data_IF_027405554208
#
_entry.id   IF_027405554208
#
_cell.length_a   1.000
_cell.length_b   1.000
_cell.length_c   1.000
_cell.angle_alpha   90.00
_cell.angle_beta   90.00
_cell.angle_gamma   90.00
#
_symmetry.space_group_name_H-M   'P 1'
#
loop_
_entity.id
_entity.type
_entity.pdbx_description
1 polymer ?
#
# COMPACT_ATOMS: atom_id res chain seq x y z
N UNK A 1 -4.62 7.09 8.80
CA UNK A 1 -4.91 7.66 8.29
C UNK A 1 -5.39 9.44 8.49
N UNK A 2 -4.69 10.31 7.39
CA UNK A 2 -4.81 11.51 7.27
C UNK A 2 -6.19 12.24 7.78
N UNK A 3 -7.07 11.52 6.97
CA UNK A 3 -8.48 11.65 7.33
C UNK A 3 -9.35 12.42 8.23
N UNK A 4 -8.44 11.65 9.43
CA UNK A 4 -9.61 11.68 10.54
C UNK A 4 -9.25 13.15 11.43
N UNK A 5 -7.85 13.48 10.75
CA UNK A 5 -7.15 14.78 11.94
C UNK A 5 -7.84 15.83 10.45
N UNK A 6 -8.37 16.90 11.07
CA UNK A 6 -8.71 18.10 10.23
C UNK A 6 -7.08 18.67 9.84
N UNK A 7 -6.55 18.86 10.48
CA UNK A 7 -4.86 19.74 10.26
C UNK A 7 -4.49 18.68 9.33
N UNK A 8 -4.53 17.40 8.95
CA UNK A 8 -3.71 16.75 8.45
C UNK A 8 -4.45 16.28 7.00
N UNK A 9 -5.52 16.94 7.06
CA UNK A 9 -6.61 16.71 5.63
C UNK A 9 -6.41 17.88 5.26
N UNK A 10 -6.09 18.95 5.71
CA UNK A 10 -5.62 20.61 4.87
C UNK A 10 -4.31 19.55 3.96
N UNK A 11 -4.26 20.90 2.64
CA UNK A 11 -3.02 21.27 2.22
C UNK A 11 -1.62 21.11 2.73
N UNK A 12 -1.86 22.28 4.39
CA UNK A 12 -0.68 22.45 4.85
C UNK A 12 -0.26 21.14 5.69
N UNK A 13 -0.98 20.47 6.08
CA UNK A 13 -1.09 19.00 6.74
C UNK A 13 -0.43 18.22 5.87
N UNK A 14 -0.65 17.59 4.68
CA UNK A 14 -0.11 17.20 3.35
C UNK A 14 1.28 17.37 3.23
N UNK A 15 1.53 18.83 3.57
CA UNK A 15 2.92 19.50 3.15
C UNK A 15 3.71 18.85 4.37
N UNK A 16 3.08 19.33 5.81
CA UNK A 16 3.87 18.93 6.72
C UNK A 16 4.24 17.38 7.07
N UNK A 17 3.09 16.48 6.47
CA UNK A 17 3.49 14.78 5.99
C UNK A 17 4.43 14.68 5.01
N UNK A 18 4.19 15.24 4.32
CA UNK A 18 5.17 15.02 3.03
C UNK A 18 6.83 15.49 4.02
N UNK A 19 7.29 16.87 4.13
CA UNK A 19 8.14 17.20 5.08
C UNK A 19 9.17 16.32 5.73
N UNK A 20 8.05 15.58 6.85
CA UNK A 20 8.14 14.75 7.97
C UNK A 20 9.14 13.42 7.34
N UNK A 21 8.27 13.08 6.13
CA UNK A 21 8.58 11.55 5.41
C UNK A 21 10.26 11.82 4.88
N UNK A 22 10.12 13.41 4.30
CA UNK A 22 11.05 13.79 4.11
C UNK A 22 12.61 13.55 4.92
N UNK A 23 12.84 14.20 5.71
CA UNK A 23 13.26 14.08 6.98
C UNK A 23 13.33 12.37 7.60
N UNK A 24 12.72 11.87 7.47
CA UNK A 24 12.63 10.38 7.93
C UNK A 24 13.46 9.93 6.36
N UNK A 25 14.33 10.14 5.63
CA UNK A 25 15.05 9.55 4.67
C UNK A 25 14.14 9.23 3.53
N UNK A 26 12.77 9.66 2.91
CA UNK A 26 11.84 9.44 1.97
C UNK A 26 11.99 10.49 0.95
N UNK A 27 11.25 10.19 -0.16
CA UNK A 27 11.68 11.07 -1.09
C UNK A 27 9.93 11.05 -1.78
N UNK A 28 9.14 11.91 -1.31
CA UNK A 28 7.99 12.06 -1.29
C UNK A 28 7.21 12.32 -2.86
N UNK A 29 6.60 11.96 -3.57
CA UNK A 29 5.88 11.95 -5.04
C UNK A 29 4.17 11.94 -4.60
N UNK A 30 3.86 13.64 -4.71
CA UNK A 30 2.44 13.70 -4.90
C UNK A 30 1.66 13.50 -6.08
N UNK A 31 0.41 12.54 -6.31
CA UNK A 31 -0.49 12.49 -7.16
C UNK A 31 -1.50 12.29 -6.87
N UNK A 32 -2.34 12.50 -8.33
CA UNK A 32 -4.18 12.12 -8.17
C UNK A 32 -4.35 10.71 -8.12
N UNK A 33 -4.83 10.04 -6.54
CA UNK A 33 -4.99 8.58 -6.53
C UNK A 33 -6.32 8.46 -7.32
N UNK A 34 -6.95 9.25 -7.79
CA UNK A 34 -8.50 9.13 -8.37
C UNK A 34 -8.26 8.64 -9.75
N UNK A 35 -6.90 9.05 -10.27
CA UNK A 35 -6.28 8.29 -11.53
C UNK A 35 -5.59 7.73 -12.01
N UNK A 36 -5.89 6.79 -12.22
CA UNK A 36 -5.14 5.18 -12.60
C UNK A 36 -3.55 5.38 -13.18
N UNK A 37 -4.09 6.67 -13.88
CA UNK A 37 -2.71 6.92 -14.96
C UNK A 37 -1.57 7.81 -14.17
N UNK A 38 -1.76 8.46 -13.52
CA UNK A 38 -1.36 9.07 -12.16
C UNK A 38 -0.62 8.26 -11.47
N UNK A 39 -1.20 6.64 -10.96
CA UNK A 39 -0.28 5.62 -10.43
C UNK A 39 0.46 5.13 -11.52
N UNK A 40 0.31 5.23 -12.54
CA UNK A 40 1.49 4.13 -13.32
C UNK A 40 2.43 5.27 -13.91
N UNK A 41 2.07 6.66 -13.59
CA UNK A 41 2.86 7.82 -13.88
C UNK A 41 3.90 7.57 -12.67
N UNK A 42 3.43 7.75 -11.55
CA UNK A 42 4.03 7.81 -10.08
C UNK A 42 5.09 6.43 -10.17
N UNK A 43 4.59 5.69 -10.16
CA UNK A 43 5.40 4.05 -10.26
C UNK A 43 6.74 4.05 -11.12
N UNK A 44 6.47 4.58 -12.16
CA UNK A 44 7.29 4.99 -12.77
C UNK A 44 8.58 5.59 -12.72
N UNK A 45 7.97 7.00 -12.12
CA UNK A 45 8.88 7.87 -11.54
C UNK A 45 9.84 7.65 -10.49
N UNK A 46 8.78 6.74 -9.22
CA UNK A 46 9.63 6.17 -8.30
C UNK A 46 10.92 5.29 -8.77
N UNK A 47 10.84 4.04 -10.30
CA UNK A 47 11.59 3.35 -10.60
C UNK A 47 12.56 4.18 -11.29
N UNK A 48 12.45 4.98 -11.78
CA UNK A 48 13.64 6.13 -12.52
C UNK A 48 14.30 6.68 -11.36
N UNK A 49 13.72 6.92 -10.00
CA UNK A 49 14.65 7.63 -8.90
C UNK A 49 15.43 6.50 -8.18
N UNK A 50 14.93 5.23 -8.47
CA UNK A 50 15.75 4.16 -7.84
C UNK A 50 16.84 3.73 -8.51
N UNK A 51 16.40 3.63 -9.56
CA UNK A 51 17.83 2.96 -10.93
C UNK A 51 18.57 4.39 -10.80
N UNK A 52 18.24 4.92 -11.20
CA UNK A 52 19.61 6.67 -10.46
C UNK A 52 20.60 6.60 -9.52
N UNK A 53 19.48 5.75 -8.40
CA UNK A 53 20.62 5.84 -7.04
C UNK A 53 21.22 4.86 -6.76
N UNK A 54 20.74 3.93 -7.41
CA UNK A 54 21.03 2.84 -7.16
C UNK A 54 22.98 2.74 -8.33
N UNK A 55 22.36 3.50 -9.45
CA UNK A 55 23.72 3.74 -9.89
C UNK A 55 24.83 4.90 -9.53
N UNK A 56 24.40 5.93 -8.71
CA UNK A 56 25.10 6.81 -8.28
C UNK A 56 25.88 5.96 -6.82
N UNK A 57 25.12 5.50 -6.39
CA UNK A 57 25.40 4.61 -5.20
C UNK A 57 26.78 3.65 -5.38
N UNK A 58 26.51 2.88 -6.85
CA UNK A 58 27.44 2.08 -7.47
C UNK A 58 28.96 2.89 -7.51
N UNK A 59 28.36 4.13 -8.36
CA UNK A 59 29.43 5.17 -9.12
C UNK A 59 29.90 5.93 -7.35
N UNK A 60 30.14 5.58 -6.48
CA UNK A 60 30.53 6.29 -5.26
C UNK A 60 30.05 7.74 -5.13
N UNK A 61 29.06 8.21 -5.72
CA UNK A 61 28.54 9.84 -5.48
C UNK A 61 28.18 10.02 -4.55
N UNK A 62 26.77 8.61 -4.38
CA UNK A 62 26.17 8.51 -3.14
C UNK A 62 26.63 7.75 -2.06
N UNK A 63 25.94 7.69 -1.14
CA UNK A 63 25.87 7.22 -0.04
C UNK A 63 24.77 6.78 1.31
N UNK A 64 25.22 6.16 2.07
CA UNK A 64 24.10 5.45 2.51
C UNK A 64 23.76 6.46 3.63
N UNK A 65 22.38 7.14 4.33
CA UNK A 65 20.83 6.40 3.90
C UNK A 65 20.55 6.78 2.58
N UNK A 66 20.40 6.54 1.70
CA UNK A 66 19.00 6.62 0.65
C UNK A 66 17.77 7.16 0.53
N UNK A 67 17.96 8.24 -0.07
CA UNK A 67 16.34 8.69 0.06
C UNK A 67 15.48 7.73 -0.40
N UNK A 68 13.90 7.02 -0.22
CA UNK A 68 14.22 5.94 -0.51
C UNK A 68 12.55 6.85 -1.41
N UNK A 69 11.56 6.61 -2.43
CA UNK A 69 10.92 7.30 -3.47
C UNK A 69 9.69 6.99 -2.45
N UNK A 70 8.65 7.35 -2.28
CA UNK A 70 7.55 7.41 -1.56
C UNK A 70 6.24 7.96 -2.29
N UNK A 71 5.47 7.03 -2.39
CA UNK A 71 3.91 8.05 -3.57
C UNK A 71 3.20 8.34 -2.42
N UNK A 72 2.92 9.17 -2.26
CA UNK A 72 1.00 10.08 -1.89
C UNK A 72 0.20 9.94 -2.76
N UNK A 73 -0.53 9.19 -2.83
CA UNK A 73 -1.88 9.11 -3.62
C UNK A 73 -2.85 10.14 -2.50
N UNK A 74 -3.47 10.85 -3.53
CA UNK A 74 -4.46 12.43 -2.94
C UNK A 74 -5.89 11.77 -3.34
N UNK A 75 -6.83 11.34 -2.62
CA UNK A 75 -7.87 10.65 -2.82
C UNK A 75 -9.36 11.29 -1.98
N UNK A 76 -10.78 11.08 -2.25
CA UNK A 76 -11.64 11.06 -1.33
C UNK A 76 -11.92 9.84 -1.40
N UNK A 77 -11.86 9.73 0.32
CA UNK A 77 -12.18 8.44 0.59
C UNK A 77 -13.55 7.60 -0.42
N UNK A 78 -13.93 6.53 -0.49
CA UNK A 78 -15.20 6.29 -0.97
C UNK A 78 -15.35 6.63 -2.52
N UNK A 79 -14.16 7.30 -3.06
CA UNK A 79 -14.33 8.09 -4.24
C UNK A 79 -15.01 7.21 -5.58
N UNK A 80 -15.90 7.89 -6.41
CA UNK A 80 -16.73 6.80 -7.08
C UNK A 80 -17.72 6.51 -6.60
N UNK A 81 -18.77 6.13 -5.24
CA UNK A 81 -19.17 6.02 -5.06
C UNK A 81 -20.48 6.50 -4.14
N UNK A 82 -21.64 6.03 -3.50
CA UNK A 82 -22.80 6.73 -2.57
C UNK A 82 -21.87 7.23 -1.34
N UNK A 83 -22.00 8.42 -0.68
CA UNK A 83 -21.06 8.87 0.41
C UNK A 83 -19.98 9.11 0.37
N UNK A 84 -19.47 9.02 -0.38
CA UNK A 84 -17.84 9.44 -0.99
C UNK A 84 -17.82 10.94 -0.34
N UNK A 85 -16.28 10.96 0.23
CA UNK A 85 -15.50 12.38 1.57
C UNK A 85 -16.74 12.40 2.63
N UNK A 86 -17.29 11.20 3.10
CA UNK A 86 -18.11 11.16 4.21
C UNK A 86 -17.40 10.21 5.34
N UNK A 87 -17.76 9.80 6.69
CA UNK A 87 -16.96 9.01 8.00
C UNK A 87 -17.50 7.82 7.24
N UNK A 88 -18.86 8.27 6.83
CA UNK A 88 -19.77 7.20 6.73
C UNK A 88 -19.02 5.91 5.57
N UNK A 89 -18.42 6.49 4.25
CA UNK A 89 -17.71 6.07 3.31
C UNK A 89 -16.78 4.69 4.29
N UNK A 90 -16.22 4.91 5.51
CA UNK A 90 -15.45 3.95 5.94
C UNK A 90 -15.73 2.80 5.85
N UNK A 91 -16.59 2.73 6.39
CA UNK A 91 -17.10 1.00 7.00
C UNK A 91 -18.79 0.89 6.14
N UNK A 92 -19.46 1.78 6.39
CA UNK A 92 -21.14 1.53 5.80
C UNK A 92 -21.70 2.70 5.01
N UNK A 93 -21.21 2.88 3.86
CA UNK A 93 -21.52 4.31 3.33
C UNK A 93 -23.16 3.89 2.89
N UNK A 94 -23.69 3.19 2.61
CA UNK A 94 -25.29 3.03 2.61
C UNK A 94 -25.83 2.90 3.36
N UNK A 95 -27.46 3.50 3.76
CA UNK A 95 -28.27 3.58 5.15
C UNK A 95 -28.96 2.29 5.59
N UNK A 96 -28.38 1.57 4.50
CA UNK A 96 -28.82 -0.26 5.30
C UNK A 96 -28.32 -1.27 4.11
N UNK A 97 -29.03 -2.76 4.48
CA UNK A 97 -27.91 -3.49 4.21
C UNK A 97 -28.79 -3.72 2.44
N UNK A 98 -28.39 -3.65 1.26
CA UNK A 98 -29.10 -3.20 -0.05
C UNK A 98 -29.74 -5.15 -0.65
N UNK A 99 -29.21 -6.16 0.34
CA UNK A 99 -29.91 -7.28 0.17
C UNK A 99 -31.01 -7.02 0.81
N UNK A 100 -31.61 -6.73 1.51
CA UNK A 100 -32.79 -6.72 2.13
C UNK A 100 -33.57 -5.10 2.26
N UNK A 101 -32.82 -4.25 2.09
CA UNK A 101 -33.33 -2.51 2.02
C UNK A 101 -33.50 -2.30 0.58
N UNK A 102 -34.77 -2.14 0.37
CA UNK A 102 -34.92 -1.47 -1.05
C UNK A 102 -34.59 -0.04 -1.19
N UNK A 103 -34.00 0.60 -0.52
CA UNK A 103 -33.77 2.00 -0.70
C UNK A 103 -32.26 2.23 -0.77
N UNK A 104 -31.62 1.53 -0.18
CA UNK A 104 -30.59 1.06 0.21
C UNK A 104 -29.97 -0.04 -1.48
N UNK A 105 -30.92 -0.85 -1.48
CA UNK A 105 -30.49 -1.75 -2.99
C UNK A 105 -30.33 -0.20 -4.00
N UNK A 106 -31.60 0.43 -4.23
CA UNK A 106 -31.44 1.38 -5.57
C UNK A 106 -30.22 1.94 -5.57
N UNK A 107 -29.67 2.79 -4.72
CA UNK A 107 -28.22 4.16 -4.31
C UNK A 107 -27.31 2.81 -4.42
N UNK A 108 -27.59 1.32 -4.24
CA UNK A 108 -26.37 0.62 -4.58
C UNK A 108 -26.16 0.21 -6.23
N UNK A 109 -27.97 0.20 -6.35
CA UNK A 109 -27.63 -0.04 -8.33
C UNK A 109 -27.02 1.10 -9.00
N UNK A 110 -27.45 2.30 -8.37
CA UNK A 110 -27.58 3.37 -9.27
C UNK A 110 -25.95 4.25 -9.19
N UNK A 111 -25.02 3.97 -8.35
CA UNK A 111 -23.12 3.91 -7.93
C UNK A 111 -22.73 2.83 -8.58
N UNK A 112 -23.22 1.71 -8.35
CA UNK A 112 -22.42 0.68 -9.27
C UNK A 112 -22.78 0.60 -10.55
N UNK A 113 -23.74 1.22 -11.07
CA UNK A 113 -23.99 1.43 -12.47
C UNK A 113 -22.53 1.47 -13.58
N UNK A 114 -22.33 2.78 -13.33
CA UNK A 114 -20.84 3.00 -13.94
C UNK A 114 -19.27 2.17 -13.69
N UNK A 115 -19.37 1.28 -13.03
CA UNK A 115 -18.39 0.09 -12.85
C UNK A 115 -19.01 -1.21 -13.50
N UNK A 116 -20.14 -1.18 -13.82
CA UNK A 116 -20.41 -2.24 -14.91
C UNK A 116 -19.65 -2.33 -16.15
N UNK A 117 -18.62 -3.28 -16.32
CA UNK A 117 -18.15 -3.94 -17.68
C UNK A 117 -19.01 -5.24 -18.09
N UNK A 118 -19.17 -4.68 -19.36
CA UNK A 118 -19.83 -6.01 -20.57
C UNK A 118 -18.86 -7.67 -20.12
N UNK A 119 -19.42 -8.79 -19.85
CA UNK A 119 -18.61 -9.79 -19.67
C UNK A 119 -17.58 -10.22 -20.28
N UNK A 120 -17.79 -9.76 -21.46
CA UNK A 120 -16.77 -9.95 -22.86
C UNK A 120 -15.57 -9.47 -22.93
N UNK A 121 -16.01 -8.21 -22.31
CA UNK A 121 -14.90 -7.02 -22.07
C UNK A 121 -13.74 -7.41 -20.87
N UNK A 122 -14.41 -7.48 -19.76
CA UNK A 122 -13.63 -8.03 -18.23
C UNK A 122 -13.04 -9.52 -18.84
N UNK A 123 -13.27 -10.26 -19.55
CA UNK A 123 -12.81 -11.81 -19.91
C UNK A 123 -11.52 -11.20 -20.58
N UNK A 124 -11.62 -10.33 -22.27
CA UNK A 124 -10.59 -9.58 -22.72
C UNK A 124 -9.66 -9.03 -21.99
N UNK A 125 -9.77 -8.36 -20.93
CA UNK A 125 -9.13 -7.81 -19.85
C UNK A 125 -7.99 -8.80 -18.86
N UNK A 126 -9.27 -9.50 -18.36
CA UNK A 126 -8.23 -10.70 -17.67
C UNK A 126 -7.02 -11.28 -18.83
N UNK A 127 -7.50 -12.06 -19.72
CA UNK A 127 -6.27 -12.37 -20.74
C UNK A 127 -5.42 -11.74 -21.03
N UNK A 128 -5.55 -10.36 -21.09
CA UNK A 128 -4.25 -9.47 -21.88
C UNK A 128 -3.71 -9.53 -19.89
N UNK A 129 -3.97 -9.45 -19.21
CA UNK A 129 -3.54 -8.83 -17.72
C UNK A 129 -2.55 -10.48 -17.48
N UNK A 130 -3.39 -11.38 -17.68
CA UNK A 130 -2.77 -13.13 -17.92
C UNK A 130 -1.57 -13.19 -18.97
N UNK A 131 -1.65 -12.87 -20.18
CA UNK A 131 -0.46 -12.73 -21.29
C UNK A 131 0.41 -11.96 -20.61
N UNK A 132 0.51 -10.91 -20.32
CA UNK A 132 1.35 -10.03 -20.00
C UNK A 132 1.97 -10.56 -18.28
N UNK A 133 1.29 -11.14 -17.79
CA UNK A 133 1.99 -11.44 -16.38
C UNK A 133 2.78 -12.78 -16.62
N UNK A 134 2.43 -13.49 -17.96
CA UNK A 134 3.44 -14.51 -18.11
C UNK A 134 4.67 -13.90 -18.82
N UNK A 135 4.63 -13.36 -19.46
CA UNK A 135 5.99 -12.85 -20.15
C UNK A 135 7.06 -11.90 -19.19
N UNK A 136 6.39 -11.56 -17.97
CA UNK A 136 7.14 -10.99 -16.85
C UNK A 136 7.75 -11.80 -15.99
N UNK A 137 7.89 -12.91 -16.34
CA UNK A 137 8.19 -13.79 -14.93
C UNK A 137 10.00 -13.21 -15.17
N UNK A 138 10.43 -12.64 -14.38
CA UNK A 138 11.95 -12.02 -14.20
C UNK A 138 12.74 -13.19 -13.52
N UNK A 139 14.06 -13.22 -13.62
CA UNK A 139 14.92 -14.40 -13.38
C UNK A 139 15.18 -13.98 -11.64
N UNK A 140 15.00 -12.78 -11.57
CA UNK A 140 14.90 -12.73 -9.72
C UNK A 140 14.00 -12.56 -9.16
N UNK A 141 12.31 -12.44 -10.44
CA UNK A 141 11.12 -13.43 -9.16
C UNK A 141 11.25 -14.50 -9.03
N UNK A 142 12.45 -15.55 -9.53
CA UNK A 142 12.24 -17.28 -9.66
C UNK A 142 13.40 -17.05 -8.74
N UNK A 143 14.53 -16.31 -8.55
CA UNK A 143 15.32 -16.56 -7.61
C UNK A 143 15.08 -16.33 -5.90
N UNK A 144 14.12 -15.22 -6.10
CA UNK A 144 13.94 -15.17 -4.58
C UNK A 144 12.97 -15.93 -4.34
N UNK A 145 11.80 -16.49 -5.13
CA UNK A 145 10.67 -17.47 -4.64
C UNK A 145 11.42 -18.91 -4.30
N UNK A 146 12.31 -19.27 -5.32
CA UNK A 146 13.56 -20.76 -4.94
C UNK A 146 14.56 -19.98 -3.95
N UNK A 147 15.03 -19.25 -3.45
CA UNK A 147 15.41 -19.36 -1.67
C UNK A 147 14.70 -19.68 -0.85
N UNK A 148 15.16 -20.82 -0.88
CA UNK A 148 14.75 -21.54 0.81
C UNK A 148 15.77 -21.06 1.73
N UNK A 149 15.10 -20.07 2.63
CA UNK A 149 16.36 -19.90 3.33
C UNK A 149 16.18 -20.85 4.33
N UNK A 150 17.64 -21.54 5.07
CA UNK A 150 17.68 -22.59 5.51
C UNK A 150 16.94 -21.74 7.33
N UNK A 151 16.12 -23.10 7.95
CA UNK A 151 14.99 -21.96 9.34
C UNK A 151 16.53 -21.64 10.05
N UNK A 152 16.12 -21.06 10.59
CA UNK A 152 17.04 -20.51 11.72
C UNK A 152 17.02 -21.40 12.94
N UNK A 153 18.33 -22.09 13.46
CA UNK A 153 18.14 -22.91 14.92
C UNK A 153 17.02 -21.61 15.55
N UNK A 154 16.05 -22.36 15.85
CA UNK A 154 15.80 -21.06 16.89
C UNK A 154 15.82 -21.11 17.83
N UNK A 155 16.29 -20.43 19.22
CA UNK A 155 16.64 -20.75 20.50
C UNK A 155 15.95 -20.92 21.18
N UNK A 156 16.45 -21.38 22.20
CA UNK A 156 15.45 -22.27 23.25
C UNK A 156 14.90 -20.87 24.03
N UNK A 157 13.95 -21.06 23.81
CA UNK A 157 12.92 -19.92 24.38
C UNK A 157 12.45 -20.14 25.79
N UNK A 158 13.26 -19.28 26.83
CA UNK A 158 12.92 -19.60 28.22
C UNK A 158 11.71 -19.30 28.50
N UNK A 159 10.26 -19.85 28.66
CA UNK A 159 9.43 -19.48 28.85
C UNK A 159 9.09 -19.51 30.64
N UNK A 160 9.38 -18.33 31.41
CA UNK A 160 8.90 -18.00 32.35
C UNK A 160 7.83 -18.21 32.74
N UNK A 161 7.23 -19.06 33.81
CA UNK A 161 6.04 -19.95 34.48
C UNK A 161 5.09 -18.62 35.08
N UNK A 162 5.52 -17.14 34.78
CA UNK A 162 5.16 -16.03 35.43
C UNK A 162 4.10 -15.38 33.54
N UNK A 163 2.69 -15.24 34.24
CA UNK A 163 2.16 -14.29 32.86
C UNK A 163 2.69 -13.49 32.73
N UNK A 164 3.10 -13.29 31.57
CA UNK A 164 3.03 -12.07 30.83
C UNK A 164 2.22 -12.01 29.56
N UNK A 165 2.06 -10.35 28.97
CA UNK A 165 1.76 -10.16 28.22
C UNK A 165 2.49 -10.22 26.53
N UNK A 166 1.27 -10.72 25.82
CA UNK A 166 2.06 -11.31 24.66
C UNK A 166 3.22 -10.67 23.98
N UNK A 167 3.42 -9.12 24.05
CA UNK A 167 3.82 -8.06 23.56
C UNK A 167 5.15 -8.52 24.57
N UNK A 168 5.11 -8.46 25.67
CA UNK A 168 6.48 -8.66 26.19
C UNK A 168 7.12 -10.23 26.31
N UNK A 169 6.61 -10.92 25.59
CA UNK A 169 7.26 -12.43 25.08
C UNK A 169 7.45 -12.16 23.99
N UNK A 170 6.76 -11.39 23.05
CA UNK A 170 7.73 -10.95 21.45
C UNK A 170 8.71 -10.36 21.63
N UNK A 171 8.80 -9.50 22.24
CA UNK A 171 10.06 -8.55 23.00
C UNK A 171 11.53 -9.49 23.32
N UNK A 172 10.87 -10.59 24.04
CA UNK A 172 12.27 -11.40 24.88
C UNK A 172 12.50 -12.03 23.36
N UNK A 173 11.82 -12.85 22.53
CA UNK A 173 12.16 -13.58 21.50
C UNK A 173 13.01 -12.76 20.52
N UNK A 174 12.50 -11.20 20.39
CA UNK A 174 13.34 -10.98 18.95
C UNK A 174 14.55 -10.03 19.90
N UNK A 175 15.10 -10.33 21.15
CA UNK A 175 16.24 -10.13 21.78
C UNK A 175 17.08 -11.18 21.74
N UNK A 176 16.28 -12.38 22.34
CA UNK A 176 17.07 -13.74 21.69
C UNK A 176 17.45 -14.00 20.58
N UNK A 177 16.65 -13.81 19.52
CA UNK A 177 17.10 -13.79 17.98
C UNK A 177 18.16 -13.21 17.34
N UNK A 178 18.16 -11.92 18.06
CA UNK A 178 19.64 -10.75 17.99
C UNK A 178 20.59 -11.44 18.05
N UNK A 179 21.07 -12.16 19.65
CA UNK A 179 22.12 -12.63 20.34
C UNK A 179 22.32 -13.61 19.85
N UNK A 180 21.92 -14.39 18.77
CA UNK A 180 22.56 -15.48 17.68
C UNK A 180 23.65 -14.88 17.10
#
# INVERSE_FOLDING_TARGET
RIEQRTEMGTHEGLLGFSQHLARCGFDPIHFDGRDPAAFVCALWEMEQRLTRRVEELRSGILHYPLPIPYGIAETLKGFGFYGAGSNAAHNLPLPGNPHVDVQARALFNEHAAPLWVPPQELQQACQRLIGARQGRVSERDTALANRRPEAPQLPSLHYREEACSPMAALDRFFVDLVAL
#
